data_IF_923890546166
#
_entry.id   IF_923890546166
#
_cell.length_a   1.000
_cell.length_b   1.000
_cell.length_c   1.000
_cell.angle_alpha   90.00
_cell.angle_beta   90.00
_cell.angle_gamma   90.00
#
_symmetry.space_group_name_H-M   'P 1'
#
loop_
_entity.id
_entity.type
_entity.pdbx_description
1 polymer ?
#
# COMPACT_ATOMS: atom_id res chain seq x y z
N UNK A 1 1.61 -6.72 24.35
CA UNK A 1 1.54 -4.98 24.11
C UNK A 1 2.14 -5.45 22.28
N UNK A 2 1.04 -5.20 21.59
CA UNK A 2 1.40 -4.95 20.20
C UNK A 2 2.04 -3.59 19.79
N UNK A 3 3.03 -3.76 18.97
CA UNK A 3 4.25 -2.86 18.47
C UNK A 3 3.68 -2.55 16.42
N UNK A 4 2.84 -2.20 16.56
CA UNK A 4 1.98 -1.94 14.64
C UNK A 4 2.48 -0.45 14.35
N UNK A 5 3.27 -0.68 13.34
CA UNK A 5 3.68 0.70 12.89
C UNK A 5 2.79 0.53 11.83
N UNK A 6 1.69 1.75 11.92
CA UNK A 6 0.92 2.26 10.49
C UNK A 6 1.11 3.96 9.89
N UNK A 7 1.17 3.88 8.72
CA UNK A 7 1.57 4.91 8.12
C UNK A 7 1.03 5.26 7.21
N UNK A 8 0.66 6.50 6.83
CA UNK A 8 -0.90 6.75 5.60
C UNK A 8 -0.21 7.89 4.65
N UNK A 9 -0.66 8.13 3.56
CA UNK A 9 -0.52 8.89 2.54
C UNK A 9 -1.32 9.34 1.38
N UNK A 10 -1.48 10.49 1.04
CA UNK A 10 -2.65 11.00 0.29
C UNK A 10 -3.92 11.08 0.57
N UNK A 11 -4.83 10.20 -0.33
CA UNK A 11 -6.53 10.94 0.34
C UNK A 11 -7.14 9.48 0.52
N UNK A 12 -7.06 10.11 1.78
CA UNK A 12 -7.86 8.97 3.24
C UNK A 12 -9.33 8.80 2.28
N UNK A 13 -9.90 9.65 1.47
CA UNK A 13 -11.41 9.54 1.18
C UNK A 13 -11.27 8.74 -0.02
N UNK A 14 -10.31 8.05 -0.65
CA UNK A 14 -10.37 7.06 -1.80
C UNK A 14 -11.30 6.30 -1.80
N UNK A 15 -11.99 5.81 -3.05
CA UNK A 15 -13.27 5.35 -3.47
C UNK A 15 -13.08 3.72 -3.08
N UNK A 16 -11.94 2.96 -3.62
CA UNK A 16 -11.21 1.50 -3.29
C UNK A 16 -10.46 2.01 -2.70
N UNK A 17 -9.99 0.26 -1.34
CA UNK A 17 -8.81 0.02 -1.02
C UNK A 17 -8.65 -1.48 -1.26
N UNK A 18 -7.29 -1.89 -1.55
CA UNK A 18 -6.62 -2.60 -2.04
C UNK A 18 -5.29 -3.13 -2.04
N UNK A 19 -5.33 -4.35 -1.33
CA UNK A 19 -4.60 -5.23 -0.17
C UNK A 19 -3.32 -5.74 -0.78
N UNK A 20 -2.08 -5.31 -1.02
CA UNK A 20 -1.12 -6.09 -1.33
C UNK A 20 -0.56 -6.52 -0.37
N UNK A 21 -0.41 -7.97 -0.25
CA UNK A 21 -0.29 -8.97 1.14
C UNK A 21 -1.31 -9.59 1.61
N UNK A 22 -1.04 -9.50 2.99
CA UNK A 22 -2.12 -10.75 3.74
C UNK A 22 -2.67 -9.52 4.97
N UNK A 23 -3.74 -9.49 5.28
CA UNK A 23 -4.30 -9.03 6.18
C UNK A 23 -4.30 -10.34 7.29
N UNK A 24 -3.32 -10.71 7.88
CA UNK A 24 -3.71 -11.89 8.30
C UNK A 24 -3.55 -11.73 10.15
N UNK A 25 -4.95 -11.55 10.95
CA UNK A 25 -4.59 -11.29 12.59
C UNK A 25 -4.36 -12.37 13.43
N UNK A 26 -3.96 -13.24 12.85
CA UNK A 26 -3.24 -14.69 13.60
C UNK A 26 -1.98 -13.95 13.68
N UNK A 27 -1.17 -13.10 12.85
CA UNK A 27 0.37 -12.67 13.04
C UNK A 27 0.19 -11.92 13.53
N UNK A 28 -0.58 -10.80 14.19
CA UNK A 28 -0.58 -9.98 15.32
C UNK A 28 0.17 -8.51 14.54
N UNK A 29 1.87 -8.33 16.14
CA UNK A 29 2.45 -7.59 15.63
C UNK A 29 3.14 -7.91 14.10
N UNK A 30 3.49 -9.28 13.60
CA UNK A 30 4.49 -9.47 12.97
C UNK A 30 3.57 -9.48 11.10
N UNK A 31 1.79 -8.98 11.21
CA UNK A 31 1.59 -9.12 9.84
C UNK A 31 2.23 -7.64 9.18
N UNK A 32 2.27 -7.56 8.03
CA UNK A 32 3.22 -6.74 7.59
C UNK A 32 2.23 -6.83 6.10
N UNK A 33 1.82 -5.03 5.37
CA UNK A 33 0.99 -5.34 4.38
C UNK A 33 1.01 -3.81 3.37
N UNK A 34 0.88 -3.33 2.20
CA UNK A 34 0.43 -1.95 1.92
C UNK A 34 -1.26 -2.26 1.33
N UNK A 35 -1.37 -1.15 1.69
CA UNK A 35 -3.15 -0.92 0.57
C UNK A 35 -2.78 0.31 -0.08
N UNK A 36 -3.34 0.11 -1.13
CA UNK A 36 -3.71 1.32 -1.90
C UNK A 36 -4.83 1.96 -1.49
N UNK A 37 -4.93 3.24 -1.79
CA UNK A 37 -6.74 3.81 -2.05
C UNK A 37 -6.34 3.97 -3.41
N UNK A 38 -7.56 3.79 -3.96
CA UNK A 38 -7.55 4.09 -5.77
C UNK A 38 -8.72 4.95 -5.83
N UNK A 39 -8.65 5.96 -6.62
CA UNK A 39 -9.51 6.60 -7.26
C UNK A 39 -9.82 7.22 -8.46
N UNK A 40 -10.95 6.47 -9.27
CA UNK A 40 -10.93 6.90 -10.87
C UNK A 40 -9.50 5.94 -11.54
N UNK A 41 -9.19 5.00 -11.09
CA UNK A 41 -8.53 3.90 -11.78
C UNK A 41 -6.38 4.52 -11.31
N UNK A 42 -6.74 5.61 -10.16
CA UNK A 42 -5.20 5.90 -10.11
C UNK A 42 -5.00 6.01 -8.48
N UNK A 43 -3.97 5.53 -8.41
CA UNK A 43 -3.67 5.45 -6.84
C UNK A 43 -2.99 6.78 -6.14
N UNK A 44 -4.57 7.69 -5.04
CA UNK A 44 -4.41 8.15 -4.72
C UNK A 44 -4.31 8.80 -3.37
N UNK A 45 -3.50 7.12 -2.54
CA UNK A 45 -3.51 7.32 -1.14
C UNK A 45 -3.03 5.70 -0.98
N UNK A 46 -1.99 5.45 0.37
CA UNK A 46 -1.66 4.55 0.40
C UNK A 46 -1.25 4.15 2.10
N UNK A 47 -1.33 2.75 2.69
CA UNK A 47 -1.33 2.61 4.15
C UNK A 47 0.02 1.59 4.39
N UNK A 48 0.46 1.57 5.10
CA UNK A 48 1.73 0.41 5.42
C UNK A 48 1.26 0.05 6.89
N UNK A 49 1.42 -1.40 6.70
CA UNK A 49 1.01 -1.28 8.41
C UNK A 49 2.44 -2.62 8.53
N UNK A 50 3.48 -2.30 8.85
CA UNK A 50 4.87 -2.81 9.46
C UNK A 50 5.43 -3.17 8.42
N UNK A 51 5.37 -1.96 7.34
CA UNK A 51 6.09 -1.83 6.04
C UNK A 51 6.65 -0.45 5.33
N UNK A 52 7.13 0.40 6.57
CA UNK A 52 7.79 1.95 6.55
C UNK A 52 8.33 1.94 5.45
N UNK A 53 9.57 0.84 5.41
CA UNK A 53 10.63 0.96 4.17
C UNK A 53 9.40 1.24 2.49
N UNK A 54 8.36 0.88 2.63
CA UNK A 54 7.50 1.03 0.98
C UNK A 54 6.60 2.25 0.90
N UNK A 55 6.76 3.32 2.47
CA UNK A 55 6.02 4.49 1.96
C UNK A 55 7.09 5.32 0.89
N UNK A 56 7.57 5.72 1.06
CA UNK A 56 8.41 6.44 -0.01
C UNK A 56 8.03 6.03 -1.44
N UNK A 57 7.83 4.66 -1.91
CA UNK A 57 7.30 3.98 -3.43
C UNK A 57 5.65 4.48 -3.19
N UNK A 58 5.04 4.39 -2.35
CA UNK A 58 3.65 4.56 -2.17
C UNK A 58 3.83 6.65 -2.48
N UNK A 59 4.62 6.98 -1.88
CA UNK A 59 4.80 9.01 -2.43
C UNK A 59 5.28 8.59 -3.92
N UNK A 60 5.74 8.28 -4.34
CA UNK A 60 6.02 8.23 -5.77
C UNK A 60 4.68 8.38 -6.46
N UNK A 61 4.41 6.68 -6.48
CA UNK A 61 3.25 6.93 -6.99
C UNK A 61 2.01 7.67 -7.15
N UNK A 62 2.07 8.51 -6.16
CA UNK A 62 0.95 9.27 -5.68
C UNK A 62 1.77 10.27 -6.50
N UNK A 63 2.37 10.96 -6.35
CA UNK A 63 3.16 12.37 -6.94
C UNK A 63 3.25 12.23 -8.74
N UNK A 64 2.85 10.68 -9.03
CA UNK A 64 2.92 10.48 -10.86
C UNK A 64 1.76 10.06 -11.11
N UNK A 65 0.75 10.19 -10.36
CA UNK A 65 -0.74 9.74 -10.76
C UNK A 65 -0.69 8.57 -11.15
N UNK A 66 -0.22 7.41 -10.80
CA UNK A 66 0.10 6.41 -11.15
C UNK A 66 -0.97 5.16 -11.00
N UNK A 67 -1.27 4.90 -12.74
CA UNK A 67 -3.13 4.22 -12.38
C UNK A 67 -2.27 2.94 -11.69
N UNK A 68 -3.78 2.32 -11.30
CA UNK A 68 -3.77 1.07 -11.03
C UNK A 68 -3.62 -0.11 -11.50
N UNK A 69 -3.02 -1.28 -11.43
CA UNK A 69 -3.20 -2.32 -12.49
C UNK A 69 -2.65 -3.54 -10.91
N UNK A 70 -3.78 -4.72 -11.02
CA UNK A 70 -3.41 -5.36 -10.29
C UNK A 70 -2.79 -6.23 -10.44
N UNK A 71 -2.37 -6.74 -11.99
CA UNK A 71 -1.61 -8.04 -11.87
C UNK A 71 0.08 -7.37 -11.30
N UNK A 72 0.51 -5.66 -11.52
CA UNK A 72 1.34 -5.78 -11.40
C UNK A 72 1.86 -4.87 -9.74
N UNK A 73 0.63 -4.55 -9.34
CA UNK A 73 0.65 -3.80 -7.89
C UNK A 73 0.17 -4.92 -6.97
N UNK A 74 -0.35 -5.70 -7.13
CA UNK A 74 -0.78 -6.66 -5.84
C UNK A 74 -0.16 -8.18 -5.85
N UNK A 75 1.08 -7.88 -7.10
CA UNK A 75 1.87 -9.22 -6.89
C UNK A 75 2.87 -8.93 -6.60
N UNK A 76 2.80 -9.68 -5.29
CA UNK A 76 4.08 -9.75 -3.88
C UNK A 76 5.53 -10.41 -5.02
N UNK A 77 5.51 -10.70 -5.94
CA UNK A 77 6.70 -11.00 -6.69
C UNK A 77 7.32 -9.81 -7.22
N UNK A 78 6.73 -8.67 -7.74
CA UNK A 78 7.12 -7.74 -8.26
C UNK A 78 7.72 -6.60 -6.90
N UNK A 79 9.15 -6.30 -7.32
CA UNK A 79 9.25 -5.39 -5.93
C UNK A 79 8.95 -3.70 -6.17
N UNK A 80 7.90 -2.73 -5.30
CA UNK A 80 7.53 -1.88 -4.91
C UNK A 80 8.74 -0.66 -5.98
N UNK A 81 9.51 -0.83 -5.40
CA UNK A 81 10.76 0.19 -5.74
C UNK A 81 10.95 0.61 -7.50
N UNK A 82 10.64 -0.91 -7.85
CA UNK A 82 10.79 -1.21 -9.68
C UNK A 82 9.79 -0.67 -9.56
N UNK A 83 8.47 -0.99 -9.87
CA UNK A 83 7.29 -0.64 -10.59
C UNK A 83 6.87 0.51 -9.96
N UNK A 84 7.44 1.82 -9.06
CA UNK A 84 6.78 2.97 -8.56
C UNK A 84 7.27 3.68 -9.44
#
# INVERSE_FOLDING_TARGET
>A
QLNINFQFVGDMAAAQWLVRGEMDVAKGADNSFVMYGVTDGQIVAGITVNAAKEMRHLKKMISKNTAFEAEKHLDLAQDLRKIA
#
